data_IF_269150827793
#
_entry.id   IF_269150827793
#
_cell.length_a   1.000
_cell.length_b   1.000
_cell.length_c   1.000
_cell.angle_alpha   90.00
_cell.angle_beta   90.00
_cell.angle_gamma   90.00
#
_symmetry.space_group_name_H-M   'P 1'
#
loop_
_entity.id
_entity.type
_entity.pdbx_description
1 polymer ?
#
# COMPACT_ATOMS: atom_id res chain seq x y z
N UNK A 1 13.82 -6.19 21.97
CA UNK A 1 12.19 -6.42 22.17
C UNK A 1 11.79 -5.95 20.46
N UNK A 2 12.02 -6.61 19.65
CA UNK A 2 11.76 -6.77 18.23
C UNK A 2 10.96 -7.58 17.29
N UNK A 3 11.63 -8.84 17.88
CA UNK A 3 10.99 -10.15 17.44
C UNK A 3 8.93 -10.17 17.41
N UNK A 4 8.66 -10.15 18.30
CA UNK A 4 7.40 -10.27 18.19
C UNK A 4 6.81 -9.55 17.21
N UNK A 5 6.90 -7.82 16.93
CA UNK A 5 6.28 -7.36 16.03
C UNK A 5 6.77 -7.88 14.66
N UNK A 6 8.19 -8.29 14.35
CA UNK A 6 8.18 -8.43 13.33
C UNK A 6 7.33 -9.92 12.68
N UNK A 7 7.57 -10.74 13.84
CA UNK A 7 6.37 -11.87 13.50
C UNK A 7 5.35 -11.86 13.23
N UNK A 8 4.38 -10.30 14.29
CA UNK A 8 3.23 -10.15 13.68
C UNK A 8 3.20 -9.45 11.86
N UNK A 9 4.11 -8.66 11.86
CA UNK A 9 3.98 -8.25 10.35
C UNK A 9 4.02 -9.13 9.25
N UNK A 10 4.87 -9.90 9.48
CA UNK A 10 5.23 -11.34 8.56
C UNK A 10 4.09 -11.81 8.55
N UNK A 11 3.11 -12.06 9.66
CA UNK A 11 1.70 -13.19 10.06
C UNK A 11 0.71 -12.11 9.17
N UNK A 12 0.52 -11.12 8.97
CA UNK A 12 -0.28 -10.48 8.60
C UNK A 12 -0.28 -10.00 7.18
N UNK A 13 1.38 -10.18 6.80
CA UNK A 13 1.35 -9.65 5.12
C UNK A 13 1.72 -8.31 4.49
N UNK A 14 1.60 -7.32 5.80
CA UNK A 14 2.27 -6.19 6.05
C UNK A 14 3.47 -5.33 5.30
N UNK A 15 3.50 -5.84 3.96
CA UNK A 15 4.36 -5.11 3.51
C UNK A 15 4.29 -3.54 3.26
N UNK A 16 5.76 -3.40 4.13
CA UNK A 16 5.95 -1.34 4.03
C UNK A 16 6.26 -1.43 2.61
N UNK A 17 5.98 -0.22 2.19
CA UNK A 17 5.91 0.48 1.51
C UNK A 17 6.82 1.68 1.44
N UNK A 18 7.41 2.31 0.85
CA UNK A 18 8.13 3.85 0.47
C UNK A 18 7.72 4.28 -0.65
N UNK A 19 7.15 5.72 0.16
CA UNK A 19 5.88 6.70 -0.92
C UNK A 19 7.25 7.43 -1.38
N UNK A 20 6.96 7.37 -3.22
CA UNK A 20 7.17 8.31 -3.95
C UNK A 20 6.42 9.66 -4.47
N UNK A 21 5.66 9.35 -4.07
CA UNK A 21 4.37 10.15 -4.52
C UNK A 21 2.91 9.62 -4.88
N UNK A 22 1.64 10.69 -4.99
CA UNK A 22 0.84 10.71 -5.47
C UNK A 22 0.01 11.20 -6.41
N UNK A 23 -0.56 10.53 -7.21
CA UNK A 23 -0.92 10.91 -8.68
C UNK A 23 -2.61 10.70 -8.76
N UNK A 24 -3.47 11.83 -9.28
CA UNK A 24 -4.72 11.43 -9.74
C UNK A 24 -4.67 11.26 -10.93
N UNK A 25 -5.07 9.96 -11.16
CA UNK A 25 -4.82 9.40 -12.81
C UNK A 25 -6.60 9.05 -12.97
N UNK A 26 -7.37 9.85 -13.98
CA UNK A 26 -8.81 9.87 -14.40
C UNK A 26 -9.79 9.91 -12.85
N UNK A 27 -9.19 10.58 -12.03
CA UNK A 27 -10.42 10.47 -10.75
C UNK A 27 -9.91 9.52 -9.58
N UNK A 28 -8.98 8.83 -9.91
CA UNK A 28 -8.42 7.14 -8.99
C UNK A 28 -7.18 8.02 -8.57
N UNK A 29 -7.15 8.12 -7.17
CA UNK A 29 -5.50 8.29 -6.42
C UNK A 29 -4.72 7.02 -6.92
N UNK A 30 -3.66 7.52 -7.68
CA UNK A 30 -2.83 6.29 -7.56
C UNK A 30 -1.40 6.62 -6.46
N UNK A 31 -0.65 5.45 -5.79
CA UNK A 31 0.38 5.93 -4.73
C UNK A 31 1.76 5.17 -5.88
N UNK A 32 2.32 5.83 -5.87
CA UNK A 32 3.60 5.60 -6.10
C UNK A 32 5.15 5.21 -5.14
N UNK A 33 4.75 3.83 -5.36
CA UNK A 33 5.94 3.19 -4.11
C UNK A 33 6.62 2.26 -4.52
N UNK A 34 7.53 2.18 -3.54
CA UNK A 34 9.02 1.06 -3.36
C UNK A 34 8.35 -0.40 -2.50
N UNK A 35 8.19 -1.33 -2.99
CA UNK A 35 8.02 -2.69 -2.04
C UNK A 35 9.11 -2.41 -0.93
N UNK A 36 9.24 -2.95 0.66
CA UNK A 36 10.30 -2.95 1.00
C UNK A 36 10.01 -4.21 1.53
N UNK A 37 11.06 -5.31 1.71
CA UNK A 37 10.90 -6.66 1.97
C UNK A 37 11.90 -6.69 3.75
N UNK A 38 11.05 -6.27 4.49
CA UNK A 38 11.49 -6.22 5.69
C UNK A 38 12.73 -5.26 5.99
N UNK A 39 12.70 -4.07 5.06
CA UNK A 39 13.45 -3.43 5.37
C UNK A 39 13.01 -1.37 5.66
N UNK A 40 13.22 -0.86 5.86
CA UNK A 40 13.15 0.41 6.51
C UNK A 40 13.29 1.74 5.14
N UNK A 41 14.09 1.46 4.50
CA UNK A 41 14.50 1.97 3.30
C UNK A 41 14.56 1.49 2.10
N UNK A 42 14.32 1.42 0.48
CA UNK A 42 15.02 1.08 -0.77
C UNK A 42 16.83 0.85 -0.81
N UNK A 43 17.14 0.17 -1.04
CA UNK A 43 18.31 0.11 -1.87
C UNK A 43 18.77 0.62 -2.58
N UNK A 44 19.50 1.68 -2.86
CA UNK A 44 20.28 2.06 -4.11
C UNK A 44 20.59 1.48 -5.30
N UNK A 45 20.81 0.39 -5.09
CA UNK A 45 21.64 -0.36 -6.20
C UNK A 45 21.31 -1.93 -5.94
N UNK A 46 20.19 -2.94 -7.20
CA UNK A 46 20.11 -2.03 -8.18
C UNK A 46 18.85 -1.25 -7.94
N UNK A 47 18.29 -0.46 -9.19
CA UNK A 47 17.46 0.79 -8.97
C UNK A 47 15.91 -0.13 -8.75
N UNK A 48 15.38 0.57 -7.31
CA UNK A 48 13.96 -0.18 -7.02
C UNK A 48 13.10 -0.07 -7.99
N UNK A 49 12.39 -1.26 -8.21
CA UNK A 49 10.82 -1.48 -9.16
C UNK A 49 9.87 -0.69 -8.56
N UNK A 50 9.49 0.55 -9.20
CA UNK A 50 8.68 1.26 -8.48
C UNK A 50 7.19 0.59 -8.97
N UNK A 51 6.28 0.46 -7.64
CA UNK A 51 4.76 -0.21 -8.06
C UNK A 51 3.83 1.06 -7.78
N UNK A 52 2.93 0.96 -8.55
CA UNK A 52 1.53 1.84 -8.86
C UNK A 52 0.78 0.94 -7.61
N UNK A 53 -0.13 1.59 -6.72
CA UNK A 53 -1.34 0.97 -5.33
C UNK A 53 -2.67 2.00 -5.71
N UNK A 54 -3.61 1.29 -5.95
CA UNK A 54 -4.51 1.95 -6.39
C UNK A 54 -5.20 2.10 -4.81
N UNK A 55 -5.76 3.18 -4.19
CA UNK A 55 -6.16 3.33 -3.21
C UNK A 55 -7.74 3.22 -3.19
N UNK A 56 -8.57 2.53 -2.88
CA UNK A 56 -9.75 2.45 -2.16
C UNK A 56 -9.90 3.24 -1.36
N UNK A 57 -11.18 3.94 -1.44
CA UNK A 57 -11.55 5.14 -0.51
C UNK A 57 -11.96 4.39 1.24
N UNK A 58 -11.61 4.66 2.11
CA UNK A 58 -11.49 4.24 3.00
C UNK A 58 -12.37 4.50 3.48
N UNK A 59 -13.59 3.55 2.82
CA UNK A 59 -15.14 3.01 3.30
C UNK A 59 -15.31 2.13 4.54
N UNK A 60 -16.16 2.29 6.13
CA UNK A 60 -16.32 1.22 6.53
C UNK A 60 -17.16 0.29 5.53
N UNK A 61 -16.82 -1.03 5.68
CA UNK A 61 -17.50 -2.13 5.37
C UNK A 61 -17.89 -2.53 3.70
N UNK A 62 -16.16 -2.42 3.47
CA UNK A 62 -15.74 -2.52 1.81
C UNK A 62 -16.25 -3.47 0.70
N UNK A 63 -16.73 -4.76 1.88
CA UNK A 63 -17.13 -5.94 1.13
C UNK A 63 -18.38 -5.97 1.10
N UNK A 64 -19.57 -5.12 1.81
CA UNK A 64 -20.83 -4.85 1.57
C UNK A 64 -21.33 -4.26 -0.03
N UNK A 65 -22.10 -4.57 -0.74
CA UNK A 65 -22.10 -4.13 -1.92
C UNK A 65 -22.89 -2.91 -1.87
N UNK A 66 -23.54 -2.41 -0.89
CA UNK A 66 -23.72 -1.02 -0.56
C UNK A 66 -22.06 -0.09 -0.62
N UNK A 67 -21.04 -0.25 0.13
CA UNK A 67 -19.93 0.15 0.10
C UNK A 67 -18.88 -0.14 -1.02
N UNK A 68 -19.35 -1.03 -1.91
CA UNK A 68 -19.28 -0.88 -3.33
C UNK A 68 -19.33 0.09 -4.22
N UNK A 69 -20.79 0.34 -4.03
CA UNK A 69 -21.51 1.57 -5.09
C UNK A 69 -21.07 3.03 -4.22
N UNK A 70 -21.08 3.17 -2.99
CA UNK A 70 -20.23 4.27 -2.51
C UNK A 70 -19.20 4.93 -3.10
N UNK A 71 -18.13 3.70 -3.62
CA UNK A 71 -16.88 4.16 -4.11
C UNK A 71 -16.99 4.60 -5.49
N UNK A 72 -18.24 4.16 -6.22
CA UNK A 72 -18.45 3.84 -7.51
C UNK A 72 -19.11 5.68 -8.63
N UNK A 73 -19.52 6.44 -7.15
CA UNK A 73 -20.35 7.60 -7.11
C UNK A 73 -19.38 9.08 -7.45
#
# INVERSE_FOLDING_TARGET
>A
MNTLLHNIAEKNNLGSYWLLGINDFNGKFQLRVIELRGQSFPDRFPWPLVSIISLPLALYQTDTEKSQLEVLI
#
